data_IF_048926884361
#
_entry.id   IF_048926884361
#
_cell.length_a   1.000
_cell.length_b   1.000
_cell.length_c   1.000
_cell.angle_alpha   90.00
_cell.angle_beta   90.00
_cell.angle_gamma   90.00
#
_symmetry.space_group_name_H-M   'P 1'
#
loop_
_entity.id
_entity.type
_entity.pdbx_description
1 polymer ?
#
# COMPACT_ATOMS: atom_id res chain seq x y z
N UNK A 1 10.99 8.78 22.40
CA UNK A 1 10.76 7.19 22.29
C UNK A 1 9.62 7.52 20.68
N UNK A 2 9.21 8.00 20.78
CA UNK A 2 8.05 8.41 19.45
C UNK A 2 8.67 8.35 17.85
N UNK A 3 9.82 8.92 18.22
CA UNK A 3 9.96 9.59 16.82
C UNK A 3 11.20 8.12 15.73
N UNK A 4 11.36 7.44 16.58
CA UNK A 4 11.82 5.93 15.72
C UNK A 4 10.75 5.07 15.23
N UNK A 5 9.48 5.25 15.86
CA UNK A 5 8.10 4.94 15.07
C UNK A 5 7.90 5.33 14.43
N UNK A 6 7.73 6.50 14.33
CA UNK A 6 7.35 7.26 13.17
C UNK A 6 8.45 7.37 11.53
N UNK A 7 9.85 7.31 11.66
CA UNK A 7 10.23 7.15 10.75
C UNK A 7 10.34 5.73 9.93
N UNK A 8 10.59 4.61 11.22
CA UNK A 8 10.42 3.34 10.71
C UNK A 8 8.47 3.00 9.96
N UNK A 9 7.49 3.96 10.41
CA UNK A 9 6.60 3.62 9.57
C UNK A 9 6.41 4.20 8.01
N UNK A 10 7.00 5.23 7.90
CA UNK A 10 7.80 6.29 6.96
C UNK A 10 8.37 5.34 5.94
N UNK A 11 9.40 5.05 6.61
CA UNK A 11 10.86 4.04 5.72
C UNK A 11 9.77 2.69 5.19
N UNK A 12 8.93 2.32 6.14
CA UNK A 12 8.02 0.79 5.65
C UNK A 12 6.80 1.14 4.43
N UNK A 13 6.54 2.61 4.41
CA UNK A 13 5.55 2.89 3.50
C UNK A 13 5.88 3.10 2.21
N UNK A 14 7.37 3.81 2.38
CA UNK A 14 8.03 4.04 1.53
C UNK A 14 8.65 2.73 0.42
N UNK A 15 9.01 2.07 1.28
CA UNK A 15 9.52 0.25 0.51
C UNK A 15 7.62 0.24 0.07
N UNK A 16 7.10 -0.19 0.29
CA UNK A 16 5.80 -0.65 -0.05
C UNK A 16 5.56 0.05 -1.30
N UNK A 17 5.29 1.17 -1.21
CA UNK A 17 5.02 2.27 -2.46
C UNK A 17 5.89 1.66 -3.42
N UNK A 18 7.20 1.65 -3.37
CA UNK A 18 8.54 1.20 -4.52
C UNK A 18 8.23 -0.29 -5.28
N UNK A 19 8.38 -1.13 -3.97
CA UNK A 19 7.63 -2.50 -4.11
C UNK A 19 6.74 -2.49 -5.72
N UNK A 20 5.10 -1.82 -4.80
CA UNK A 20 4.38 -1.73 -5.89
C UNK A 20 4.56 -1.19 -7.12
N UNK A 21 5.19 -0.15 -7.25
CA UNK A 21 5.91 0.82 -8.66
C UNK A 21 6.90 0.07 -9.17
N UNK A 22 7.63 -0.93 -8.15
CA UNK A 22 8.61 -1.55 -9.37
C UNK A 22 7.92 -3.17 -10.32
N UNK A 23 6.46 -3.23 -10.04
CA UNK A 23 5.95 -4.45 -10.63
C UNK A 23 5.89 -4.17 -11.78
N UNK A 24 6.03 -5.54 -12.50
CA UNK A 24 6.05 -5.57 -14.23
C UNK A 24 4.40 -5.34 -14.56
N UNK A 25 4.21 -5.18 -15.95
CA UNK A 25 3.01 -4.49 -16.26
C UNK A 25 2.35 -5.91 -16.16
N UNK A 26 0.98 -5.79 -16.16
CA UNK A 26 -0.01 -7.38 -15.95
C UNK A 26 -0.46 -7.17 -17.41
N UNK A 27 -0.72 -8.73 -17.70
CA UNK A 27 -1.05 -9.34 -18.75
C UNK A 27 -2.54 -9.93 -18.94
N UNK A 28 -2.86 -9.93 -17.91
CA UNK A 28 -4.28 -10.41 -17.10
C UNK A 28 -5.62 -9.34 -17.54
N UNK A 29 -6.34 -10.49 -17.42
CA UNK A 29 -7.91 -9.09 -17.86
C UNK A 29 -8.15 -8.15 -16.73
N UNK A 30 -7.65 -8.17 -15.62
CA UNK A 30 -7.28 -7.06 -14.55
C UNK A 30 -6.05 -5.66 -14.97
N UNK A 31 -5.70 -5.99 -16.14
CA UNK A 31 -4.62 -5.33 -16.48
C UNK A 31 -5.34 -3.76 -16.16
N UNK A 32 -6.38 -3.29 -16.58
CA UNK A 32 -6.73 -1.73 -15.86
C UNK A 32 -7.04 -1.32 -14.70
N UNK A 33 -7.38 -2.63 -14.32
CA UNK A 33 -7.55 -2.64 -12.55
C UNK A 33 -6.19 -1.80 -11.62
N UNK A 34 -5.69 -3.43 -12.14
CA UNK A 34 -3.96 -3.34 -11.81
C UNK A 34 -3.08 -2.08 -12.19
N UNK A 35 -3.22 -1.81 -13.37
CA UNK A 35 -2.24 -0.29 -13.78
C UNK A 35 -2.80 0.76 -13.00
N UNK A 36 -3.92 0.95 -13.35
CA UNK A 36 -4.85 2.19 -12.53
C UNK A 36 -3.83 2.43 -10.99
N UNK A 37 -3.77 0.79 -10.28
CA UNK A 37 -3.44 1.00 -8.77
C UNK A 37 -1.95 1.33 -8.79
N UNK A 38 -1.21 0.19 -9.21
CA UNK A 38 -0.15 0.64 -9.70
C UNK A 38 0.54 2.18 -9.75
N UNK A 39 -0.47 2.85 -10.79
CA UNK A 39 -0.06 4.30 -11.22
C UNK A 39 -0.38 4.95 -9.88
N UNK A 40 -1.40 5.09 -9.21
CA UNK A 40 -2.02 6.00 -7.94
C UNK A 40 -1.22 5.60 -6.99
N UNK A 41 -0.79 4.81 -6.39
CA UNK A 41 0.51 4.35 -5.19
C UNK A 41 1.74 4.46 -5.76
N UNK A 42 2.01 5.15 -7.02
CA UNK A 42 3.23 5.99 -7.36
C UNK A 42 3.50 7.24 -6.95
N UNK A 43 1.99 7.57 -7.44
CA UNK A 43 2.14 9.42 -7.24
C UNK A 43 2.05 9.71 -5.69
N UNK A 44 1.48 8.91 -4.41
CA UNK A 44 2.52 8.62 -3.26
C UNK A 44 3.60 9.26 -2.97
N UNK A 45 4.75 8.66 -3.63
CA UNK A 45 5.88 8.98 -3.96
C UNK A 45 6.49 9.57 -2.76
N UNK A 46 6.07 11.10 -3.45
CA UNK A 46 6.73 12.50 -2.89
C UNK A 46 5.85 12.78 -1.86
N UNK A 47 5.17 12.37 -1.25
CA UNK A 47 4.34 12.41 -0.14
C UNK A 47 5.21 12.22 0.73
N UNK A 48 5.48 10.67 0.52
CA UNK A 48 6.06 9.68 1.64
C UNK A 48 7.84 10.60 1.82
N UNK A 49 8.52 11.01 0.57
CA UNK A 49 9.32 11.62 0.58
C UNK A 49 9.92 12.92 1.36
N UNK A 50 8.75 13.65 1.19
CA UNK A 50 8.31 14.96 1.84
C UNK A 50 8.20 14.79 3.19
N UNK A 51 7.46 13.53 4.00
CA UNK A 51 7.16 13.45 4.85
C UNK A 51 8.45 12.74 6.18
N UNK A 52 9.50 12.45 5.02
CA UNK A 52 10.89 11.84 5.65
C UNK A 52 11.51 12.63 6.13
N UNK A 53 11.70 13.62 4.89
CA UNK A 53 12.89 14.31 4.55
C UNK A 53 12.26 15.92 5.02
N UNK A 54 11.40 16.33 5.72
CA UNK A 54 10.36 17.51 6.30
C UNK A 54 11.27 17.97 7.84
N UNK A 55 11.33 18.99 8.47
CA UNK A 55 11.56 18.97 9.52
C UNK A 55 10.52 18.42 10.57
N UNK A 56 11.67 18.54 11.87
CA UNK A 56 10.65 17.56 12.72
C UNK A 56 9.31 18.28 13.48
N UNK A 57 8.15 18.46 13.06
CA UNK A 57 7.03 18.79 13.14
C UNK A 57 6.93 17.68 13.71
N UNK A 58 6.40 17.09 14.73
CA UNK A 58 6.31 15.83 15.01
C UNK A 58 4.70 15.40 15.09
N UNK A 59 4.39 14.98 13.93
CA UNK A 59 3.02 14.34 12.93
C UNK A 59 2.45 13.85 14.69
N UNK A 60 1.27 14.35 14.56
CA UNK A 60 0.04 13.78 15.47
C UNK A 60 -0.12 12.34 15.77
N UNK A 61 -0.06 11.89 16.72
CA UNK A 61 -0.38 10.35 17.20
C UNK A 61 -1.42 9.45 16.48
N UNK A 62 -2.15 10.15 16.01
CA UNK A 62 -3.35 9.82 14.80
C UNK A 62 -3.07 9.86 13.61
N UNK A 63 -1.85 11.01 13.07
CA UNK A 63 -1.40 10.85 11.78
C UNK A 63 -0.20 10.29 11.73
N UNK A 64 0.48 9.18 12.61
CA UNK A 64 1.08 7.77 12.57
C UNK A 64 0.54 7.22 12.81
N UNK A 65 -0.95 6.57 13.64
CA UNK A 65 -1.80 5.42 13.46
C UNK A 65 -2.36 5.10 11.73
N UNK A 66 -3.04 6.26 11.59
CA UNK A 66 -3.34 6.64 10.31
C UNK A 66 -1.82 6.16 9.06
N UNK A 67 -1.09 6.57 9.51
CA UNK A 67 -0.05 6.05 8.16
C UNK A 67 0.30 4.34 8.85
N UNK A 68 -0.11 3.93 9.62
CA UNK A 68 0.60 2.88 10.00
C UNK A 68 -0.53 1.81 9.06
N UNK A 69 -1.94 2.01 9.30
CA UNK A 69 -3.12 1.68 8.50
C UNK A 69 -3.09 2.04 7.24
N UNK A 70 -2.09 2.52 6.75
CA UNK A 70 -1.91 3.05 5.40
C UNK A 70 -0.97 1.57 4.78
N UNK A 71 -0.31 1.86 5.81
CA UNK A 71 1.17 0.52 5.61
C UNK A 71 0.44 -0.52 5.14
N UNK A 72 -0.15 -0.94 6.35
CA UNK A 72 -1.25 -2.32 6.32
C UNK A 72 -1.68 -2.90 5.14
N UNK A 73 -2.59 -1.36 4.15
CA UNK A 73 -3.41 -1.54 3.36
C UNK A 73 -2.65 -1.65 2.38
N UNK A 74 -1.23 -1.29 1.90
CA UNK A 74 -0.28 -1.21 0.90
C UNK A 74 0.39 -2.73 1.20
N UNK A 75 0.64 -3.19 2.10
CA UNK A 75 1.37 -4.53 2.34
C UNK A 75 0.14 -5.61 1.62
N UNK A 76 -1.14 -5.59 2.04
CA UNK A 76 -2.25 -6.12 1.36
C UNK A 76 -2.34 -6.26 0.22
N UNK A 77 -2.26 -4.84 -0.53
CA UNK A 77 -2.55 -4.48 -1.67
C UNK A 77 -1.54 -4.79 -2.82
N UNK A 78 0.14 -5.02 -2.00
CA UNK A 78 0.97 -5.85 -2.68
C UNK A 78 1.00 -7.20 -2.82
N UNK A 79 0.09 -7.79 -1.60
CA UNK A 79 0.15 -9.49 -2.23
C UNK A 79 -0.80 -9.87 -3.10
N UNK A 80 -1.98 -9.19 -3.00
CA UNK A 80 -3.13 -9.19 -4.36
C UNK A 80 -2.56 -8.95 -5.89
N UNK A 81 -1.96 -7.99 -5.45
CA UNK A 81 -0.66 -7.42 -6.99
C UNK A 81 -0.40 -8.92 -7.41
N UNK A 82 1.06 -9.10 -6.55
CA UNK A 82 1.77 -10.16 -6.96
C UNK A 82 1.24 -11.32 -7.60
N UNK A 83 0.25 -11.81 -6.50
CA UNK A 83 -0.82 -12.65 -6.58
C UNK A 83 -1.42 -12.94 -8.15
N UNK A 84 -2.39 -11.86 -8.79
CA UNK A 84 -3.10 -11.43 -10.14
C UNK A 84 -1.67 -11.64 -10.91
N UNK A 85 -0.63 -11.34 -10.83
CA UNK A 85 0.24 -11.37 -12.22
C UNK A 85 1.11 -12.51 -12.06
N UNK A 86 1.06 -13.65 -11.02
CA UNK A 86 1.31 -15.09 -11.30
C UNK A 86 0.43 -16.01 -11.50
N UNK A 87 -0.81 -15.22 -12.48
CA UNK A 87 -1.92 -15.76 -12.69
C UNK A 87 -2.83 -16.67 -11.23
N UNK A 88 -2.23 -16.43 -10.18
CA UNK A 88 -2.92 -17.21 -9.16
C UNK A 88 -3.85 -16.13 -8.54
N UNK A 89 -5.14 -16.07 -9.18
CA UNK A 89 -6.40 -15.93 -8.97
C UNK A 89 -7.07 -16.01 -6.96
N UNK A 90 -6.52 -14.83 -6.29
CA UNK A 90 -7.57 -15.03 -5.57
C UNK A 90 -8.89 -14.21 -5.15
N UNK A 91 -9.43 -15.39 -5.24
CA UNK A 91 -11.03 -15.08 -4.89
C UNK A 91 -10.88 -15.55 -3.39
N UNK A 92 -10.83 -14.59 -2.17
CA UNK A 92 -11.19 -14.39 -0.84
C UNK A 92 -10.91 -13.20 -0.80
N UNK A 93 -11.83 -12.43 -0.08
CA UNK A 93 -13.04 -12.78 1.49
C UNK A 93 -13.78 -11.60 1.83
N UNK A 94 -14.72 -10.90 0.59
CA UNK A 94 -15.60 -10.89 1.26
C UNK A 94 -17.47 -11.04 0.74
N UNK A 95 -17.49 -12.22 -0.09
CA UNK A 95 -18.77 -12.71 -0.42
C UNK A 95 -19.77 -13.92 0.60
N UNK A 96 -19.59 -13.44 1.61
CA UNK A 96 -20.15 -14.55 2.86
C UNK A 96 -20.59 -13.36 3.34
N UNK A 97 -21.26 -12.13 2.98
CA UNK A 97 -22.67 -11.78 3.30
C UNK A 97 -23.59 -11.90 2.19
N UNK A 98 -25.04 -12.43 2.92
CA UNK A 98 -26.40 -13.05 2.23
C UNK A 98 -26.31 -14.05 1.02
N UNK A 99 -25.98 -15.10 1.77
CA UNK A 99 -27.40 -15.85 1.06
C UNK A 99 -27.24 -17.38 2.52
N UNK A 100 -28.52 -17.38 3.03
CA UNK A 100 -28.67 -18.52 3.46
C UNK A 100 -28.58 -18.72 5.12
N UNK A 101 -28.83 -17.79 5.93
CA UNK A 101 -29.30 -18.33 7.07
C UNK A 101 -29.89 -17.05 8.15
#
# INVERSE_FOLDING_TARGET
MTDNSREAVLSQISDSVKAISGLPDCKTVAKKMYCNLVRMVKLLSPLFDELRDGEEEELGSDVVMGLDSLRIALDSALKVLKSVHEGRIFYSSSLNEELWT
#
